data_IF_338649550391
#
_entry.id   IF_338649550391
#
_cell.length_a   1.000
_cell.length_b   1.000
_cell.length_c   1.000
_cell.angle_alpha   90.00
_cell.angle_beta   90.00
_cell.angle_gamma   90.00
#
_symmetry.space_group_name_H-M   'P 1'
#
loop_
_entity.id
_entity.type
_entity.pdbx_description
1 polymer ?
#
# COMPACT_ATOMS: atom_id res chain seq x y z
N UNK A 1 -23.25 25.25 -15.68
CA UNK A 1 -22.51 26.50 -16.40
C UNK A 1 -23.11 27.77 -15.19
N UNK A 2 -21.79 28.72 -15.20
CA UNK A 2 -22.27 29.54 -14.64
C UNK A 2 -21.99 31.28 -15.05
N UNK A 3 -22.28 32.54 -15.46
CA UNK A 3 -22.09 33.49 -15.69
C UNK A 3 -21.32 34.09 -14.35
N UNK A 4 -21.13 33.69 -12.92
CA UNK A 4 -21.08 34.58 -11.72
C UNK A 4 -20.07 34.14 -11.51
N UNK A 5 -18.73 34.17 -11.65
CA UNK A 5 -17.67 33.73 -11.36
C UNK A 5 -17.19 33.64 -9.54
N UNK A 6 -17.91 34.82 -8.63
CA UNK A 6 -18.15 34.21 -6.91
C UNK A 6 -19.14 33.16 -6.34
N UNK A 7 -19.58 32.04 -7.56
CA UNK A 7 -20.19 31.17 -6.68
C UNK A 7 -20.00 30.30 -8.00
N UNK A 8 -18.56 29.86 -8.33
CA UNK A 8 -18.24 29.06 -9.06
C UNK A 8 -17.05 27.84 -8.40
N UNK A 9 -16.53 27.87 -6.99
CA UNK A 9 -16.08 27.54 -6.51
C UNK A 9 -17.25 26.39 -5.48
N UNK A 10 -18.55 27.01 -5.04
CA UNK A 10 -19.47 26.53 -4.48
C UNK A 10 -20.00 25.74 -4.91
N UNK A 11 -20.25 26.21 -6.87
CA UNK A 11 -21.02 25.13 -7.71
C UNK A 11 -19.82 24.35 -7.78
N UNK A 12 -19.25 23.73 -7.60
CA UNK A 12 -17.81 22.88 -8.03
C UNK A 12 -17.40 21.59 -7.14
N UNK A 13 -17.78 22.44 -5.23
CA UNK A 13 -17.83 21.64 -4.48
C UNK A 13 -18.83 20.76 -4.46
N UNK A 14 -20.21 21.28 -4.69
CA UNK A 14 -21.51 20.82 -4.91
C UNK A 14 -21.86 19.49 -5.79
N UNK A 15 -20.72 19.92 -7.17
CA UNK A 15 -21.84 19.13 -8.25
C UNK A 15 -20.44 18.21 -8.71
N UNK A 16 -19.06 18.48 -8.13
CA UNK A 16 -17.96 17.86 -8.38
C UNK A 16 -17.50 17.23 -9.86
N UNK A 17 -17.75 18.45 -10.88
CA UNK A 17 -17.63 18.33 -12.13
C UNK A 17 -16.35 17.23 -12.93
N UNK A 18 -16.74 16.66 -13.83
CA UNK A 18 -15.19 16.01 -14.41
C UNK A 18 -14.27 16.90 -14.78
N UNK A 19 -15.04 17.93 -15.65
CA UNK A 19 -13.60 18.66 -15.77
C UNK A 19 -14.18 20.25 -16.10
N UNK A 20 -13.21 21.18 -15.78
CA UNK A 20 -13.73 22.73 -15.57
C UNK A 20 -13.08 23.00 -16.84
N UNK A 21 -13.78 23.79 -17.75
CA UNK A 21 -13.67 25.01 -18.85
C UNK A 21 -13.83 26.37 -17.90
N UNK A 22 -12.28 26.97 -18.33
CA UNK A 22 -12.39 28.15 -17.08
C UNK A 22 -12.07 29.48 -18.23
N UNK A 23 -12.92 30.65 -18.12
CA UNK A 23 -12.30 31.66 -18.61
C UNK A 23 -10.95 32.12 -17.38
N UNK A 24 -10.00 33.08 -18.41
CA UNK A 24 -9.40 33.83 -17.33
C UNK A 24 -9.87 35.04 -17.07
N UNK A 25 -10.65 35.55 -17.74
CA UNK A 25 -10.91 37.47 -17.71
C UNK A 25 -12.45 37.46 -17.56
N UNK A 26 -12.30 37.14 -16.32
CA UNK A 26 -13.72 37.34 -15.69
C UNK A 26 -13.91 38.44 -15.03
N UNK A 27 -15.03 38.92 -14.80
CA UNK A 27 -15.20 40.51 -13.72
C UNK A 27 -15.57 39.24 -12.47
N UNK A 28 -15.25 40.54 -11.45
CA UNK A 28 -15.41 40.09 -9.91
C UNK A 28 -13.83 39.36 -9.80
N UNK A 29 -14.17 38.06 -9.85
CA UNK A 29 -12.91 36.74 -9.84
C UNK A 29 -12.38 36.49 -11.02
N UNK A 30 -11.04 36.44 -10.94
CA UNK A 30 -10.23 36.17 -12.16
C UNK A 30 -10.07 34.68 -12.14
N UNK A 31 -10.26 33.83 -13.54
CA UNK A 31 -10.11 32.30 -13.79
C UNK A 31 -8.54 31.91 -12.75
N UNK A 32 -7.60 33.27 -12.65
CA UNK A 32 -6.60 32.31 -12.00
C UNK A 32 -6.75 32.37 -10.90
N UNK A 33 -7.85 33.35 -10.02
CA UNK A 33 -7.52 33.35 -8.15
C UNK A 33 -8.82 31.79 -8.27
N UNK A 34 -9.52 31.56 -9.03
CA UNK A 34 -10.39 30.55 -9.05
C UNK A 34 -9.65 29.21 -8.98
N UNK A 35 -8.55 29.27 -9.73
CA UNK A 35 -7.75 27.98 -10.30
C UNK A 35 -6.94 27.78 -8.59
N UNK A 36 -6.02 28.85 -8.34
CA UNK A 36 -5.29 28.39 -6.78
C UNK A 36 -6.53 28.22 -5.82
N UNK A 37 -7.31 28.32 -5.66
CA UNK A 37 -8.59 28.38 -4.86
C UNK A 37 -8.40 26.60 -5.14
N UNK A 38 -8.99 25.96 -6.25
CA UNK A 38 -8.86 24.39 -7.02
C UNK A 38 -7.87 24.04 -6.46
N UNK A 39 -6.70 24.63 -6.56
CA UNK A 39 -5.48 23.95 -6.39
C UNK A 39 -5.32 23.22 -4.51
N UNK A 40 -5.32 24.41 -4.03
CA UNK A 40 -5.66 24.12 -2.37
C UNK A 40 -6.56 23.28 -2.02
N UNK A 41 -7.74 22.88 -2.68
CA UNK A 41 -9.14 22.44 -2.29
C UNK A 41 -8.62 20.78 -2.71
N UNK A 42 -8.99 19.92 -1.68
CA UNK A 42 -8.34 18.32 -1.93
C UNK A 42 -9.92 18.27 -2.66
N UNK A 43 -10.78 18.22 -2.92
CA UNK A 43 -11.66 17.81 -3.24
C UNK A 43 -11.45 18.22 -4.74
N UNK A 44 -11.29 19.50 -5.14
CA UNK A 44 -11.05 20.21 -6.41
C UNK A 44 -10.16 19.79 -7.28
N UNK A 45 -8.65 19.70 -6.50
CA UNK A 45 -7.20 19.95 -7.12
C UNK A 45 -7.09 18.23 -8.18
N UNK A 46 -8.08 17.56 -8.13
CA UNK A 46 -8.40 16.29 -8.82
C UNK A 46 -9.04 16.65 -10.22
N UNK A 47 -9.81 17.60 -10.63
CA UNK A 47 -10.59 18.27 -11.73
C UNK A 47 -9.50 18.93 -12.70
N UNK A 48 -9.65 18.20 -13.76
CA UNK A 48 -8.96 18.79 -14.51
C UNK A 48 -9.45 20.10 -15.22
N UNK A 49 -8.88 20.95 -15.29
CA UNK A 49 -9.02 22.54 -15.64
C UNK A 49 -8.49 22.73 -17.46
N UNK A 50 -9.61 23.07 -18.20
CA UNK A 50 -9.03 23.66 -19.62
C UNK A 50 -9.14 25.13 -19.91
N UNK A 51 -8.11 25.97 -19.79
CA UNK A 51 -8.45 27.42 -19.90
C UNK A 51 -8.91 28.00 -21.54
N UNK A 52 -9.73 28.66 -21.28
CA UNK A 52 -10.55 29.60 -22.46
C UNK A 52 -9.65 30.95 -22.52
N UNK A 53 -9.22 31.38 -23.70
CA UNK A 53 -8.26 32.70 -23.36
C UNK A 53 -8.71 32.84 -24.66
N UNK A 54 -8.21 34.34 -24.72
CA UNK A 54 -8.52 35.13 -26.16
C UNK A 54 -7.28 35.69 -26.19
N UNK A 55 -5.81 35.64 -25.76
CA UNK A 55 -4.60 36.04 -25.25
C UNK A 55 -3.91 35.29 -24.53
N UNK A 56 -2.91 34.93 -25.23
CA UNK A 56 -2.09 34.11 -24.45
C UNK A 56 -0.63 34.96 -23.94
N UNK A 57 -0.54 35.70 -22.85
CA UNK A 57 0.63 36.38 -22.12
C UNK A 57 1.01 34.97 -21.93
N UNK A 58 2.59 35.46 -21.94
CA UNK A 58 4.03 34.47 -21.75
C UNK A 58 3.74 33.58 -20.40
N UNK A 59 3.56 35.07 -19.54
CA UNK A 59 3.43 34.90 -18.12
C UNK A 59 2.25 34.33 -17.47
N UNK A 60 1.21 34.51 -17.89
CA UNK A 60 -0.27 34.22 -17.38
C UNK A 60 -0.17 32.87 -17.42
N UNK A 61 -0.31 32.76 -18.84
CA UNK A 61 0.16 30.90 -19.36
C UNK A 61 1.84 30.08 -18.30
N UNK A 62 2.45 30.53 -18.35
CA UNK A 62 3.27 30.09 -17.34
C UNK A 62 3.10 29.86 -15.71
N UNK A 63 1.88 30.74 -15.37
CA UNK A 63 1.59 31.00 -14.07
C UNK A 63 0.53 29.89 -14.09
N UNK A 64 -0.42 29.71 -15.31
CA UNK A 64 -1.82 28.54 -14.87
C UNK A 64 -1.13 26.98 -14.85
N UNK A 65 0.07 26.79 -16.12
CA UNK A 65 0.82 25.42 -15.41
C UNK A 65 1.24 25.32 -14.28
N UNK A 66 1.78 26.22 -13.60
CA UNK A 66 2.75 26.00 -12.52
C UNK A 66 1.08 25.94 -11.71
N UNK A 67 -0.13 26.29 -11.58
CA UNK A 67 -1.17 25.59 -11.11
C UNK A 67 -2.00 24.93 -11.36
N UNK A 68 -1.44 24.33 -12.43
CA UNK A 68 -1.49 22.46 -12.68
C UNK A 68 -2.48 22.74 -13.47
N UNK A 69 -2.78 24.03 -14.26
CA UNK A 69 -4.26 23.93 -15.34
C UNK A 69 -3.48 22.54 -16.90
N UNK A 70 -4.74 21.94 -17.08
CA UNK A 70 -4.35 20.62 -17.84
C UNK A 70 -4.15 20.80 -19.89
N UNK A 71 -4.99 21.66 -19.65
CA UNK A 71 -4.99 22.54 -21.07
C UNK A 71 -5.38 23.61 -21.35
N UNK A 72 -5.33 24.31 -22.55
CA UNK A 72 -5.46 25.65 -23.09
C UNK A 72 -6.58 25.89 -24.16
N UNK A 73 -7.10 26.59 -24.64
CA UNK A 73 -7.96 27.10 -25.95
C UNK A 73 -8.13 28.41 -26.19
N UNK A 74 -7.82 28.39 -27.45
CA UNK A 74 -7.66 29.94 -28.01
C UNK A 74 -9.29 30.45 -28.05
N UNK A 75 -9.76 31.17 -27.97
CA UNK A 75 -10.77 32.27 -28.49
C UNK A 75 -10.76 32.88 -30.04
N UNK A 76 -11.72 32.62 -30.58
CA UNK A 76 -12.49 31.95 -30.65
C UNK A 76 -12.65 30.63 -30.23
N UNK A 77 -13.53 30.05 -29.87
CA UNK A 77 -13.31 28.48 -29.83
C UNK A 77 -13.75 27.61 -30.55
N UNK A 78 -13.12 26.88 -31.63
CA UNK A 78 -13.50 25.96 -32.31
C UNK A 78 -14.44 24.33 -31.96
N UNK A 79 -15.52 24.56 -31.92
CA UNK A 79 -16.40 23.43 -31.20
C UNK A 79 -15.89 22.38 -31.31
N UNK A 80 -14.91 22.08 -32.38
CA UNK A 80 -14.55 20.59 -32.97
C UNK A 80 -13.03 20.15 -32.00
N UNK A 81 -11.81 21.38 -31.99
CA UNK A 81 -11.15 21.26 -31.02
C UNK A 81 -11.66 21.05 -29.69
N UNK A 82 -12.56 21.93 -28.91
CA UNK A 82 -12.84 21.69 -27.56
C UNK A 82 -13.24 20.00 -27.73
N UNK A 83 -14.42 19.81 -28.65
CA UNK A 83 -14.38 18.09 -28.02
C UNK A 83 -13.75 17.28 -28.15
N UNK A 84 -12.39 17.49 -28.85
CA UNK A 84 -11.20 16.60 -28.94
C UNK A 84 -10.23 16.66 -27.76
N UNK A 85 -9.45 17.89 -27.27
CA UNK A 85 -9.21 18.31 -25.93
C UNK A 85 -10.31 17.63 -25.04
N UNK A 86 -11.60 18.12 -24.62
CA UNK A 86 -12.43 17.50 -23.32
C UNK A 86 -12.36 15.93 -23.38
N UNK A 87 -12.14 15.11 -24.33
CA UNK A 87 -12.37 13.49 -24.89
C UNK A 87 -11.30 13.35 -24.16
N UNK A 88 -9.72 13.54 -24.89
CA UNK A 88 -8.50 13.74 -24.26
C UNK A 88 -8.19 13.66 -23.25
N UNK A 89 -8.67 14.89 -22.09
CA UNK A 89 -8.55 15.16 -21.08
C UNK A 89 -9.58 14.35 -20.24
N UNK A 90 -10.28 14.10 -20.13
CA UNK A 90 -11.69 12.67 -19.73
C UNK A 90 -11.32 11.49 -19.68
N UNK A 91 -10.34 10.92 -21.00
CA UNK A 91 -9.53 10.16 -20.98
C UNK A 91 -8.59 9.66 -20.03
N UNK A 92 -7.66 10.84 -20.10
CA UNK A 92 -6.60 10.94 -19.33
C UNK A 92 -7.12 10.57 -17.38
N UNK A 93 -7.55 11.65 -16.93
CA UNK A 93 -8.95 11.59 -15.74
C UNK A 93 -8.76 10.52 -15.52
N UNK A 94 -9.70 9.27 -16.31
CA UNK A 94 -10.61 8.41 -15.99
C UNK A 94 -9.35 7.25 -16.02
N UNK A 95 -8.06 6.99 -16.78
CA UNK A 95 -6.67 6.56 -16.43
C UNK A 95 -6.25 6.92 -15.11
N UNK A 96 -5.98 7.93 -14.81
CA UNK A 96 -5.63 7.82 -13.57
C UNK A 96 -6.25 7.34 -12.28
N UNK A 97 -7.60 7.81 -12.41
CA UNK A 97 -8.62 7.58 -11.15
C UNK A 97 -8.52 5.78 -11.44
N UNK A 98 -8.33 4.89 -12.37
CA UNK A 98 -8.36 3.67 -12.61
C UNK A 98 -7.14 3.27 -11.94
N UNK A 99 -5.91 3.88 -11.99
CA UNK A 99 -4.51 3.48 -11.93
C UNK A 99 -4.95 3.54 -10.23
N UNK A 100 -5.41 4.98 -9.46
CA UNK A 100 -5.44 5.23 -8.38
C UNK A 100 -5.91 4.08 -7.38
N UNK A 101 -7.32 3.73 -8.30
CA UNK A 101 -8.37 2.30 -7.36
C UNK A 101 -7.37 0.87 -7.37
N UNK A 102 -6.56 1.22 -8.37
CA UNK A 102 -5.86 -0.49 -8.49
C UNK A 102 -4.73 -0.01 -7.68
N UNK A 103 -4.36 0.86 -7.60
CA UNK A 103 -2.87 0.82 -6.43
C UNK A 103 -3.62 0.32 -4.89
N UNK A 104 -4.52 0.68 -4.41
CA UNK A 104 -5.16 0.48 -3.36
C UNK A 104 -5.65 -0.93 -3.34
N UNK A 105 -6.16 -1.33 -4.39
CA UNK A 105 -6.33 -2.07 -4.09
C UNK A 105 -5.13 -3.84 -4.16
N UNK A 106 -4.22 -3.23 -4.68
CA UNK A 106 -2.85 -3.85 -4.95
C UNK A 106 -2.79 -4.41 -3.68
N UNK A 107 -2.26 -2.88 -2.80
CA UNK A 107 -1.97 -3.14 -1.47
C UNK A 107 -2.53 -3.97 -0.43
N UNK A 108 -4.10 -3.78 -0.69
CA UNK A 108 -5.11 -4.37 0.20
C UNK A 108 -4.44 -5.86 -0.03
N UNK A 109 -4.65 -6.29 -1.31
CA UNK A 109 -4.51 -7.87 -1.52
C UNK A 109 -2.57 -8.14 -0.93
N UNK A 110 -1.58 -7.62 -1.35
CA UNK A 110 -0.49 -7.75 -0.89
C UNK A 110 -0.59 -7.47 0.53
N UNK A 111 -0.94 -6.89 1.38
CA UNK A 111 -1.23 -7.03 2.93
C UNK A 111 -1.91 -8.41 3.21
N UNK A 112 -3.40 -8.45 2.41
CA UNK A 112 -3.70 -10.21 2.81
C UNK A 112 -3.29 -11.43 2.62
N UNK A 113 -2.32 -11.36 1.45
CA UNK A 113 -1.37 -12.28 1.13
C UNK A 113 -0.46 -12.38 2.44
N UNK A 114 0.22 -11.77 2.51
CA UNK A 114 1.30 -11.42 3.15
C UNK A 114 0.75 -12.17 4.56
N UNK A 115 -0.35 -11.71 5.25
CA UNK A 115 -0.97 -12.18 6.37
C UNK A 115 -1.41 -13.82 6.61
N UNK A 116 -1.64 -14.27 5.13
CA UNK A 116 -2.29 -15.48 5.06
C UNK A 116 -0.72 -16.54 5.28
N UNK A 117 0.14 -15.69 4.76
CA UNK A 117 1.88 -16.49 3.90
C UNK A 117 2.25 -16.84 5.61
N UNK A 118 1.68 -15.80 6.57
CA UNK A 118 2.95 -15.43 7.67
C UNK A 118 2.05 -16.95 8.53
N UNK A 119 0.51 -16.54 8.40
CA UNK A 119 0.13 -17.52 9.27
C UNK A 119 0.03 -19.40 8.94
N UNK A 120 0.40 -19.38 7.38
CA UNK A 120 0.69 -20.90 6.92
C UNK A 120 1.96 -21.55 7.45
N UNK A 121 2.96 -19.83 7.60
CA UNK A 121 4.03 -20.33 7.98
C UNK A 121 4.36 -20.97 9.35
N UNK A 122 3.33 -20.04 10.38
CA UNK A 122 3.61 -20.51 11.73
C UNK A 122 2.89 -21.79 12.18
N UNK A 123 1.59 -22.23 10.81
CA UNK A 123 0.97 -23.76 11.24
C UNK A 123 1.82 -24.54 10.81
N UNK A 124 2.96 -24.26 9.64
CA UNK A 124 3.73 -25.40 9.62
C UNK A 124 5.00 -25.73 10.72
N UNK A 125 5.28 -24.70 10.94
CA UNK A 125 6.67 -24.50 12.28
C UNK A 125 5.58 -25.07 13.20
N UNK A 126 4.56 -25.35 13.80
CA UNK A 126 3.33 -25.43 14.67
C UNK A 126 3.71 -27.37 14.71
N UNK A 127 3.14 -27.41 13.39
CA UNK A 127 3.02 -28.65 13.05
C UNK A 127 4.09 -29.58 13.05
N UNK A 128 5.33 -28.97 12.89
CA UNK A 128 6.21 -29.65 12.46
C UNK A 128 7.47 -29.83 13.96
N UNK A 129 7.07 -28.72 15.23
CA UNK A 129 7.36 -28.79 15.97
C UNK A 129 6.64 -30.01 17.41
N UNK A 130 5.44 -30.11 16.85
CA UNK A 130 4.51 -31.51 17.31
C UNK A 130 4.97 -32.89 16.83
N UNK A 131 5.29 -32.95 15.35
CA UNK A 131 5.91 -34.02 15.10
C UNK A 131 6.79 -34.81 15.82
N UNK A 132 8.13 -33.58 16.30
CA UNK A 132 9.27 -33.78 16.98
C UNK A 132 8.78 -34.30 18.47
N UNK A 133 7.42 -33.47 19.52
CA UNK A 133 7.29 -33.88 20.53
C UNK A 133 6.71 -35.28 20.79
N UNK A 134 5.85 -35.45 19.74
CA UNK A 134 4.89 -36.90 19.80
C UNK A 134 6.00 -37.87 19.70
N UNK A 135 7.52 -38.19 19.19
CA UNK A 135 8.47 -39.46 19.47
C UNK A 135 8.81 -39.10 21.04
N UNK A 136 8.72 -38.04 21.66
CA UNK A 136 9.81 -38.12 23.25
C UNK A 136 8.67 -37.49 24.39
N UNK A 137 7.25 -38.39 23.94
CA UNK A 137 6.47 -38.54 25.54
C UNK A 137 5.77 -37.02 26.01
N UNK A 138 6.42 -35.96 25.41
CA UNK A 138 5.65 -34.16 25.90
C UNK A 138 5.11 -34.13 25.35
N UNK A 139 3.63 -33.08 26.07
CA UNK A 139 2.70 -32.56 25.94
C UNK A 139 2.39 -32.17 24.98
N UNK A 140 3.54 -31.68 23.92
CA UNK A 140 2.65 -30.55 22.59
C UNK A 140 2.77 -29.26 23.19
N UNK A 141 2.79 -28.92 24.38
CA UNK A 141 2.98 -27.45 24.80
C UNK A 141 4.42 -27.37 25.82
N UNK A 142 5.55 -28.04 25.50
CA UNK A 142 6.44 -27.65 25.96
C UNK A 142 7.11 -26.73 24.67
N UNK A 143 7.28 -27.08 23.71
CA UNK A 143 7.98 -26.35 22.56
C UNK A 143 7.20 -25.31 22.01
N UNK A 144 5.70 -24.62 22.50
CA UNK A 144 5.07 -23.47 22.44
C UNK A 144 5.67 -22.41 24.02
N UNK A 145 6.50 -23.08 25.12
CA UNK A 145 7.02 -22.43 26.56
C UNK A 145 8.39 -22.04 26.04
N UNK A 146 8.97 -23.07 25.13
CA UNK A 146 10.43 -23.03 24.93
C UNK A 146 10.52 -21.44 23.78
N UNK A 147 9.47 -21.09 22.74
CA UNK A 147 9.39 -20.38 21.61
C UNK A 147 9.45 -19.13 22.54
N UNK A 148 8.53 -18.69 23.84
CA UNK A 148 8.35 -17.54 24.53
C UNK A 148 9.02 -17.08 25.36
N UNK A 149 9.85 -18.28 25.98
CA UNK A 149 10.89 -17.79 26.48
C UNK A 149 12.11 -17.27 25.97
N UNK A 150 12.28 -18.12 24.65
CA UNK A 150 13.43 -17.08 23.92
C UNK A 150 12.86 -16.04 23.08
N UNK A 151 12.09 -15.69 23.14
CA UNK A 151 11.30 -14.05 22.35
C UNK A 151 11.72 -13.32 23.89
N UNK A 152 10.74 -13.40 24.99
CA UNK A 152 11.02 -13.06 26.32
C UNK A 152 12.86 -12.68 26.63
N UNK A 153 13.36 -13.50 26.63
CA UNK A 153 15.14 -13.51 27.04
C UNK A 153 15.47 -12.33 25.69
N UNK A 154 14.83 -12.35 24.37
CA UNK A 154 15.87 -11.54 23.37
C UNK A 154 15.25 -10.25 23.34
N UNK A 155 13.68 -10.03 23.65
CA UNK A 155 13.40 -8.86 24.15
C UNK A 155 14.53 -8.06 25.32
N UNK A 156 14.02 -8.72 26.30
CA UNK A 156 15.51 -8.19 27.58
C UNK A 156 16.57 -7.93 27.18
N UNK A 157 16.80 -8.52 26.10
CA UNK A 157 18.73 -8.43 25.55
C UNK A 157 18.63 -6.91 24.54
N UNK A 158 17.26 -6.62 24.04
CA UNK A 158 17.53 -5.08 22.85
C UNK A 158 17.15 -5.58 21.71
N UNK A 159 16.82 -6.89 21.24
CA UNK A 159 16.73 -7.41 19.95
C UNK A 159 15.43 -6.43 19.67
N UNK A 160 15.03 -6.51 17.66
CA UNK A 160 14.26 -5.87 16.89
C UNK A 160 13.01 -6.77 17.17
N UNK A 161 12.13 -6.16 17.55
CA UNK A 161 10.72 -7.09 17.15
C UNK A 161 10.86 -8.10 16.31
N UNK A 162 11.14 -8.01 14.82
CA UNK A 162 11.30 -9.27 14.24
C UNK A 162 12.27 -9.79 14.41
N UNK A 163 13.53 -9.38 15.19
CA UNK A 163 14.55 -10.82 15.13
C UNK A 163 14.21 -11.62 17.22
N UNK A 164 12.91 -10.63 17.71
CA UNK A 164 12.32 -11.63 18.42
C UNK A 164 11.29 -12.65 18.12
N UNK A 165 10.73 -12.14 17.43
CA UNK A 165 9.57 -13.31 16.45
C UNK A 165 10.48 -14.38 15.95
N UNK A 166 11.75 -13.84 14.89
CA UNK A 166 12.41 -15.18 14.54
C UNK A 166 13.11 -15.83 15.23
N UNK A 167 13.72 -15.58 16.95
CA UNK A 167 14.43 -16.38 17.83
C UNK A 167 13.04 -17.31 18.16
N UNK A 168 12.10 -16.25 18.59
CA UNK A 168 11.19 -17.48 19.06
C UNK A 168 10.54 -18.54 17.84
N UNK A 169 10.43 -18.37 17.09
CA UNK A 169 10.18 -19.86 15.62
C UNK A 169 11.08 -20.22 15.68
N UNK A 170 12.35 -19.84 15.95
CA UNK A 170 13.53 -21.02 16.09
C UNK A 170 13.56 -21.65 16.56
N UNK A 171 13.44 -21.48 18.22
CA UNK A 171 13.55 -22.13 19.44
C UNK A 171 12.23 -23.04 19.74
N UNK A 172 11.35 -22.75 18.71
CA UNK A 172 10.06 -24.29 18.67
C UNK A 172 10.45 -25.07 17.54
N UNK A 173 11.96 -24.99 17.21
CA UNK A 173 11.94 -26.02 15.87
C UNK A 173 13.24 -26.91 16.42
N UNK A 174 13.83 -26.39 17.52
CA UNK A 174 15.37 -26.68 18.58
C UNK A 174 15.27 -28.42 18.28
N UNK A 175 14.10 -29.34 18.49
CA UNK A 175 14.21 -30.66 18.58
C UNK A 175 13.80 -31.24 17.13
N UNK A 176 13.80 -30.15 16.18
CA UNK A 176 12.85 -30.93 14.63
C UNK A 176 13.71 -32.08 14.20
N UNK A 177 15.38 -31.95 14.39
CA UNK A 177 15.70 -33.15 13.97
C UNK A 177 16.10 -34.74 14.75
N UNK A 178 14.90 -34.37 15.98
CA UNK A 178 14.36 -35.87 16.69
C UNK A 178 13.71 -36.63 15.36
N UNK A 179 13.30 -36.37 14.19
CA UNK A 179 12.51 -36.78 13.35
C UNK A 179 13.31 -37.57 12.77
N UNK A 180 14.17 -37.36 12.42
CA UNK A 180 15.12 -38.27 11.61
C UNK A 180 15.98 -39.45 12.41
N UNK A 181 15.83 -39.55 13.78
CA UNK A 181 16.58 -40.85 14.79
C UNK A 181 15.96 -41.57 14.99
N UNK A 182 16.38 -42.79 14.81
CA UNK A 182 15.37 -44.26 15.15
C UNK A 182 15.71 -44.42 16.54
N UNK A 183 13.91 -45.25 16.48
CA UNK A 183 13.38 -44.84 18.05
C UNK A 183 14.84 -45.71 18.95
N UNK A 184 15.17 -46.59 18.48
CA UNK A 184 16.27 -48.03 18.52
C UNK A 184 17.57 -46.82 19.17
N UNK A 185 17.46 -45.69 18.66
CA UNK A 185 18.34 -45.07 19.74
C UNK A 185 17.98 -43.60 20.43
N UNK A 186 16.61 -42.78 20.17
CA UNK A 186 16.59 -41.82 21.18
C UNK A 186 15.65 -42.47 22.22
N UNK A 187 15.17 -43.79 22.28
CA UNK A 187 14.48 -44.45 23.25
C UNK A 187 15.40 -45.08 23.98
N UNK A 188 16.75 -45.19 23.72
CA UNK A 188 17.67 -46.84 24.09
C UNK A 188 17.56 -46.43 25.81
N UNK A 189 17.41 -47.28 26.78
CA UNK A 189 17.55 -47.24 28.14
C UNK A 189 19.08 -47.52 28.60
N UNK A 190 19.70 -46.43 28.55
CA UNK A 190 21.23 -46.68 29.29
C UNK A 190 22.25 -45.71 28.30
N UNK A 191 23.63 -45.53 28.21
CA UNK A 191 24.18 -44.52 27.30
C UNK A 191 24.29 -45.13 26.16
N UNK A 192 24.66 -44.37 25.36
CA UNK A 192 24.56 -44.73 23.59
C UNK A 192 26.47 -44.65 23.53
N UNK A 193 26.40 -45.79 22.80
CA UNK A 193 28.05 -45.94 22.17
C UNK A 193 28.45 -45.03 21.15
N UNK A 194 29.51 -45.10 20.74
CA UNK A 194 29.83 -43.94 19.97
C UNK A 194 29.39 -43.96 18.70
N UNK A 195 29.19 -45.11 17.76
CA UNK A 195 28.47 -44.72 16.86
C UNK A 195 26.67 -44.39 16.70
N UNK A 196 26.73 -44.81 17.82
CA UNK A 196 25.36 -43.90 18.10
C UNK A 196 25.18 -42.50 18.07
N UNK A 197 26.11 -42.46 19.21
CA UNK A 197 26.01 -40.80 19.68
C UNK A 197 26.43 -40.06 18.25
N UNK A 198 27.38 -40.40 17.40
CA UNK A 198 27.63 -40.13 16.07
C UNK A 198 26.82 -39.76 14.95
N UNK A 199 25.75 -40.95 15.19
CA UNK A 199 24.47 -40.64 14.28
C UNK A 199 23.36 -39.57 14.85
N UNK A 200 23.34 -39.00 16.11
CA UNK A 200 22.45 -38.03 16.87
C UNK A 200 23.64 -36.62 16.58
N UNK A 201 24.09 -36.27 16.29
CA UNK A 201 25.19 -35.39 15.70
C UNK A 201 24.75 -34.22 14.88
#
# INVERSE_FOLDING_TARGET
TTTESSQAIDLMKRDLPDIVLLDIMMPEVSGIDILRVMNITPELSTIPVIILTASLDPALKTLALELGVTDFLAKPVDPSELVLRVKNVLAAKANFDMLAKYSVDLERQVTERTRALEASRRHIIFCLARASEFRDNDTGHHVIRVGKYAGAIACELGYSPSQVGGLEQAAQLHDVGKIGIPDAILRKPGKLNPEEYDFIK
#
